data_IF_442546008317
#
_entry.id   IF_442546008317
#
_cell.length_a   1.000
_cell.length_b   1.000
_cell.length_c   1.000
_cell.angle_alpha   90.00
_cell.angle_beta   90.00
_cell.angle_gamma   90.00
#
_symmetry.space_group_name_H-M   'P 1'
#
loop_
_entity.id
_entity.type
_entity.pdbx_description
1 polymer ?
#
# COMPACT_ATOMS: atom_id res chain seq x y z
N UNK A 1 4.88 1.27 26.07
CA UNK A 1 6.09 0.93 24.83
C UNK A 1 5.94 0.97 23.94
N UNK A 2 6.48 1.25 22.49
CA UNK A 2 6.36 1.72 21.28
C UNK A 2 6.17 0.46 20.23
N UNK A 3 5.01 0.22 19.47
CA UNK A 3 4.89 -0.63 18.57
C UNK A 3 5.89 -0.37 17.50
N UNK A 4 7.28 -0.32 17.38
CA UNK A 4 8.11 -0.47 16.29
C UNK A 4 7.99 -1.46 15.66
N UNK A 5 7.26 -2.66 15.58
CA UNK A 5 7.28 -3.98 14.76
C UNK A 5 6.52 -3.86 13.63
N UNK A 6 5.79 -2.71 13.41
CA UNK A 6 4.72 -2.31 12.41
C UNK A 6 5.43 -2.49 11.19
N UNK A 7 6.68 -1.16 11.38
CA UNK A 7 7.39 -0.50 10.55
C UNK A 7 8.01 -1.85 9.52
N UNK A 8 8.65 -2.59 10.42
CA UNK A 8 9.28 -3.57 10.26
C UNK A 8 8.99 -4.70 9.81
N UNK A 9 7.58 -5.05 9.92
CA UNK A 9 6.53 -6.19 9.39
C UNK A 9 6.18 -5.46 7.26
N UNK A 10 5.91 -4.36 7.21
CA UNK A 10 5.73 -2.85 6.29
C UNK A 10 7.57 -3.22 5.73
N UNK A 11 8.37 -2.94 6.02
CA UNK A 11 9.62 -2.49 5.49
C UNK A 11 10.19 -4.38 4.82
N UNK A 12 10.31 -5.64 5.86
CA UNK A 12 10.00 -6.67 5.37
C UNK A 12 9.36 -7.47 4.03
N UNK A 13 8.28 -7.11 4.18
CA UNK A 13 7.19 -7.39 2.87
C UNK A 13 7.68 -6.68 2.01
N UNK A 14 7.60 -5.03 2.28
CA UNK A 14 8.63 -4.27 0.61
C UNK A 14 9.74 -5.41 0.32
N UNK A 15 10.42 -5.62 1.00
CA UNK A 15 11.99 -6.55 0.86
C UNK A 15 11.57 -7.75 -0.18
N UNK A 16 10.28 -8.65 -0.12
CA UNK A 16 9.87 -9.96 -0.48
C UNK A 16 9.08 -9.85 -1.88
N UNK A 17 9.51 -9.03 -2.49
CA UNK A 17 9.67 -8.86 -3.87
C UNK A 17 10.77 -9.62 -4.32
N UNK A 18 10.41 -10.99 -4.89
CA UNK A 18 11.03 -12.43 -5.20
C UNK A 18 11.49 -11.81 -6.49
N UNK A 19 12.52 -11.22 -6.54
CA UNK A 19 13.18 -11.19 -7.94
C UNK A 19 12.94 -12.10 -9.34
N UNK A 20 11.78 -12.03 -10.28
CA UNK A 20 11.91 -12.43 -11.35
C UNK A 20 12.94 -12.11 -12.34
N UNK A 21 14.19 -12.46 -12.15
CA UNK A 21 14.93 -11.94 -12.55
C UNK A 21 14.92 -13.07 -14.01
N UNK A 22 14.28 -12.85 -15.09
CA UNK A 22 14.88 -13.36 -16.48
C UNK A 22 15.86 -12.51 -17.50
N UNK A 23 17.11 -12.33 -16.81
CA UNK A 23 17.95 -12.20 -17.53
C UNK A 23 17.48 -12.91 -18.79
N UNK A 24 17.59 -11.82 -20.48
CA UNK A 24 17.57 -11.61 -21.33
C UNK A 24 19.32 -12.31 -21.89
N UNK A 25 19.66 -12.75 -22.75
CA UNK A 25 20.93 -12.91 -23.05
C UNK A 25 21.84 -11.77 -23.65
N UNK A 26 20.99 -10.64 -24.02
CA UNK A 26 21.52 -9.60 -24.37
C UNK A 26 21.49 -8.22 -23.32
N UNK A 27 21.15 -8.44 -21.81
CA UNK A 27 21.82 -7.60 -21.02
C UNK A 27 21.30 -6.30 -20.91
N UNK A 28 19.98 -6.77 -21.31
CA UNK A 28 18.86 -5.21 -21.24
C UNK A 28 17.78 -5.83 -20.43
N UNK A 29 17.84 -5.33 -19.95
CA UNK A 29 16.84 -5.03 -18.56
C UNK A 29 15.51 -4.76 -19.01
N UNK A 30 15.03 -5.01 -19.74
CA UNK A 30 13.32 -4.02 -19.90
C UNK A 30 13.10 -3.59 -18.47
N UNK A 31 13.34 -2.79 -18.11
CA UNK A 31 12.66 -2.40 -16.74
C UNK A 31 10.87 -2.52 -17.03
N UNK A 32 10.19 -3.22 -16.49
CA UNK A 32 8.66 -3.60 -17.06
C UNK A 32 8.46 -1.86 -16.42
N UNK A 33 7.34 -1.70 -17.63
CA UNK A 33 7.09 -0.12 -17.49
C UNK A 33 5.51 0.11 -16.43
N UNK A 34 5.81 -0.73 -15.53
CA UNK A 34 5.18 -0.94 -13.85
C UNK A 34 6.04 -0.75 -12.98
N UNK A 35 7.20 -0.05 -13.24
CA UNK A 35 7.72 0.69 -12.15
C UNK A 35 6.61 1.46 -11.29
N UNK A 36 6.55 1.12 -10.15
CA UNK A 36 5.97 1.53 -9.19
C UNK A 36 5.85 3.63 -9.24
N UNK A 37 4.98 4.01 -9.90
CA UNK A 37 5.00 5.42 -9.72
C UNK A 37 4.39 5.76 -8.73
N UNK A 38 4.39 6.51 -7.87
CA UNK A 38 4.48 6.81 -6.48
C UNK A 38 3.72 8.28 -7.11
N UNK A 39 2.82 8.42 -7.37
CA UNK A 39 1.71 9.71 -6.77
C UNK A 39 1.44 9.75 -5.45
N UNK A 40 2.05 10.44 -5.04
CA UNK A 40 1.94 10.54 -3.12
C UNK A 40 0.46 11.68 -3.23
N UNK A 41 -0.77 10.96 -4.34
CA UNK A 41 -1.76 12.02 -4.33
C UNK A 41 -2.95 11.44 -2.76
N UNK A 42 -2.84 11.94 -2.07
CA UNK A 42 -3.91 12.51 -0.31
C UNK A 42 -5.09 11.37 -1.25
N UNK A 43 -5.92 11.24 0.33
CA UNK A 43 -7.04 10.51 0.31
C UNK A 43 -8.09 10.94 -0.49
N UNK A 44 -8.80 10.25 -1.15
CA UNK A 44 -9.93 10.48 -2.39
C UNK A 44 -11.47 10.86 -1.40
N UNK A 45 -11.44 10.63 -0.09
CA UNK A 45 -12.18 10.57 0.76
C UNK A 45 -12.09 11.54 1.96
N UNK A 46 -12.73 11.74 2.88
CA UNK A 46 -11.90 12.20 4.46
C UNK A 46 -11.79 11.17 5.00
N UNK A 47 -11.26 11.89 5.93
CA UNK A 47 -10.97 10.53 7.23
C UNK A 47 -12.24 10.28 7.70
N UNK A 48 -13.16 10.80 7.92
CA UNK A 48 -14.63 10.45 8.67
C UNK A 48 -15.10 9.37 7.62
N UNK A 49 -15.27 9.65 6.22
CA UNK A 49 -15.50 8.66 5.21
C UNK A 49 -15.03 7.02 5.45
N UNK A 50 -13.50 7.39 5.79
CA UNK A 50 -12.68 6.18 6.04
C UNK A 50 -12.93 5.47 7.42
N UNK A 51 -13.36 6.22 8.03
CA UNK A 51 -14.01 5.70 9.58
C UNK A 51 -15.26 4.39 9.22
N UNK A 52 -15.72 5.17 8.13
CA UNK A 52 -17.24 4.40 7.79
C UNK A 52 -17.14 3.55 6.48
N UNK A 53 -16.12 3.50 6.30
CA UNK A 53 -16.60 2.50 4.89
C UNK A 53 -16.32 0.85 4.80
N UNK A 54 -16.77 0.42 4.28
CA UNK A 54 -17.09 -0.99 4.09
C UNK A 54 -16.47 -1.36 3.65
N UNK A 55 -16.07 -3.02 3.73
CA UNK A 55 -14.64 -3.93 3.48
C UNK A 55 -13.91 -3.61 2.32
N UNK A 56 -14.96 -4.03 0.87
CA UNK A 56 -15.06 -4.03 -0.22
C UNK A 56 -14.50 -2.81 -0.56
N UNK A 57 -15.08 -1.67 -0.10
CA UNK A 57 -15.01 -0.63 -0.97
C UNK A 57 -13.85 -0.15 -0.58
N UNK A 58 -12.83 -0.67 0.78
CA UNK A 58 -11.70 -0.04 1.08
C UNK A 58 -10.75 -1.32 0.41
N UNK A 59 -11.31 -2.22 -0.02
CA UNK A 59 -10.20 -3.32 -0.90
C UNK A 59 -10.03 -2.81 -1.55
N UNK A 60 -10.59 -2.30 -2.74
CA UNK A 60 -10.83 -1.82 -3.96
C UNK A 60 -9.63 -0.41 -3.90
N UNK A 61 -10.15 0.29 -3.29
CA UNK A 61 -9.34 1.54 -2.77
C UNK A 61 -8.02 1.84 -2.87
N UNK A 62 -7.46 0.38 -1.41
CA UNK A 62 -6.19 0.20 -1.10
C UNK A 62 -5.71 -0.41 -2.50
N UNK A 63 -6.26 -1.34 -3.54
CA UNK A 63 -5.99 -2.03 -4.50
C UNK A 63 -5.58 -0.87 -5.40
N UNK A 64 -6.57 0.07 -5.70
CA UNK A 64 -6.41 0.98 -6.53
C UNK A 64 -4.78 1.97 -6.50
N UNK A 65 -4.42 2.13 -5.04
CA UNK A 65 -3.10 2.38 -4.33
C UNK A 65 -2.36 1.34 -4.67
N UNK A 66 -2.33 0.74 -5.10
CA UNK A 66 -0.84 -0.21 -4.97
C UNK A 66 -0.58 -1.16 -3.26
N UNK A 67 -1.59 -0.91 -2.77
CA UNK A 67 -1.54 -1.63 -1.26
C UNK A 67 -2.31 -3.06 -0.97
N UNK A 68 -1.83 -3.75 -1.85
CA UNK A 68 -2.32 -5.51 -2.22
C UNK A 68 -1.90 -6.27 -0.36
N UNK A 69 -0.68 -5.78 -0.03
CA UNK A 69 -0.18 -6.74 0.88
C UNK A 69 -1.30 -6.79 2.14
N UNK A 70 -2.71 -5.65 2.29
CA UNK A 70 -3.64 -5.42 2.95
C UNK A 70 -4.74 -6.21 3.14
N UNK A 71 -5.13 -7.35 1.83
CA UNK A 71 -6.17 -7.88 1.72
C UNK A 71 -6.69 -8.63 2.64
N UNK A 72 -5.72 -9.35 3.35
CA UNK A 72 -6.05 -10.66 4.13
C UNK A 72 -6.54 -9.71 5.73
N UNK A 73 -6.11 -8.28 6.00
CA UNK A 73 -6.19 -7.52 7.04
C UNK A 73 -7.47 -7.58 7.67
N UNK A 74 -7.88 -7.28 8.84
CA UNK A 74 -8.80 -7.18 9.11
C UNK A 74 -9.25 -5.88 8.80
N UNK A 75 -10.79 -5.55 8.43
CA UNK A 75 -11.29 -4.15 8.00
C UNK A 75 -10.93 -3.07 9.06
N UNK A 76 -10.75 -3.37 10.52
CA UNK A 76 -9.88 -2.23 11.35
C UNK A 76 -9.10 -1.91 11.12
N UNK A 77 -7.83 -2.58 10.50
CA UNK A 77 -6.53 -2.58 10.42
C UNK A 77 -6.73 -2.14 9.05
N UNK A 78 -7.16 -2.08 8.19
CA UNK A 78 -7.25 -1.38 6.87
C UNK A 78 -7.47 -0.11 6.94
N UNK A 79 -8.55 0.61 8.06
CA UNK A 79 -9.15 1.90 8.37
C UNK A 79 -8.15 2.37 9.08
N UNK A 80 -7.58 1.45 10.12
CA UNK A 80 -6.37 2.18 11.02
C UNK A 80 -5.15 2.83 10.14
N UNK A 81 -4.74 2.16 9.43
CA UNK A 81 -3.78 2.08 8.16
C UNK A 81 -3.51 3.14 7.50
N UNK A 82 -4.82 3.61 6.81
CA UNK A 82 -5.66 4.33 5.77
C UNK A 82 -5.44 5.77 6.79
N UNK A 83 -6.20 5.89 8.04
CA UNK A 83 -6.58 6.81 8.78
C UNK A 83 -5.24 7.56 9.46
N UNK A 84 -4.28 6.55 9.84
CA UNK A 84 -2.88 7.01 10.51
C UNK A 84 -1.89 6.80 9.22
N UNK A 85 -1.72 6.92 7.70
CA UNK A 85 -0.84 6.83 7.22
C UNK A 85 -1.24 7.80 6.00
N UNK A 86 -2.43 8.03 5.61
CA UNK A 86 -2.40 9.25 4.90
C UNK A 86 -2.46 10.49 5.12
N UNK A 87 -1.76 11.21 4.07
CA UNK A 87 -1.73 12.49 4.34
C UNK A 87 -3.52 13.54 4.30
N UNK A 88 -4.00 14.05 5.20
CA UNK A 88 -5.16 14.22 4.85
C UNK A 88 -4.95 16.08 4.41
N UNK A 89 -5.62 16.57 3.78
CA UNK A 89 -5.50 18.16 2.76
C UNK A 89 -5.82 19.15 4.17
N UNK A 90 -6.92 18.31 5.75
CA UNK A 90 -7.18 19.28 6.38
C UNK A 90 -7.19 18.87 7.64
N UNK A 91 -5.88 19.48 9.08
CA UNK A 91 -5.87 18.90 10.25
C UNK A 91 -7.08 18.71 10.66
#
# INVERSE_FOLDING_TARGET
MGKVGWLLNLLSHANKQEGVENLDKNGTVEASSSGFKMPLHYPKYTKDDYEKMEEWRLDLLLSDYGLLAFHDNTLHEKRAFAMETFLWPHP
#
